data_IF_477857581541
#
_entry.id   IF_477857581541
#
_cell.length_a   1.000
_cell.length_b   1.000
_cell.length_c   1.000
_cell.angle_alpha   90.00
_cell.angle_beta   90.00
_cell.angle_gamma   90.00
#
_symmetry.space_group_name_H-M   'P 1'
#
loop_
_entity.id
_entity.type
_entity.pdbx_description
1 polymer ?
#
# COMPACT_ATOMS: atom_id res chain seq x y z
N UNK A 1 23.66 35.96 6.68
CA UNK A 1 23.13 36.27 7.65
C UNK A 1 21.68 35.64 7.47
N UNK A 2 21.18 35.44 6.32
CA UNK A 2 19.82 35.74 6.12
C UNK A 2 19.22 33.89 5.99
N UNK A 3 20.58 33.09 5.55
CA UNK A 3 20.38 31.42 5.63
C UNK A 3 20.19 30.93 7.32
N UNK A 4 20.74 31.77 8.25
CA UNK A 4 21.10 31.05 9.79
C UNK A 4 19.46 31.73 10.13
N UNK A 5 18.94 32.76 10.11
CA UNK A 5 17.56 32.76 10.40
C UNK A 5 16.41 31.84 10.26
N UNK A 6 16.39 31.66 8.66
CA UNK A 6 15.50 30.09 8.39
C UNK A 6 16.30 28.67 8.78
N UNK A 7 17.56 28.44 9.18
CA UNK A 7 17.64 27.31 10.08
C UNK A 7 17.19 27.08 11.27
N UNK A 8 17.63 28.35 11.52
CA UNK A 8 16.50 28.47 12.85
C UNK A 8 15.11 28.86 12.99
N UNK A 9 14.34 29.11 12.69
CA UNK A 9 13.04 28.89 12.08
C UNK A 9 12.55 27.34 12.28
N UNK A 10 13.45 26.90 11.37
CA UNK A 10 12.66 25.31 10.96
C UNK A 10 13.04 24.59 12.41
N UNK A 11 14.08 24.98 12.89
CA UNK A 11 14.16 24.23 14.17
C UNK A 11 14.16 24.91 15.22
N UNK A 12 12.96 25.73 15.44
CA UNK A 12 12.67 26.39 16.66
C UNK A 12 11.05 25.88 16.51
N UNK A 13 10.55 25.62 15.61
CA UNK A 13 9.07 24.83 14.89
C UNK A 13 9.53 23.23 15.22
N UNK A 14 10.03 23.12 15.43
CA UNK A 14 10.78 21.35 15.62
C UNK A 14 10.99 21.23 16.82
N UNK A 15 10.95 22.21 17.98
CA UNK A 15 10.76 22.01 19.47
C UNK A 15 10.51 22.36 19.50
N UNK A 16 9.14 23.25 19.24
CA UNK A 16 7.65 23.83 20.56
C UNK A 16 6.31 23.37 19.68
N UNK A 17 6.35 22.03 19.79
CA UNK A 17 5.23 21.33 19.38
C UNK A 17 4.62 21.11 21.10
N UNK A 18 3.62 21.81 21.71
CA UNK A 18 3.30 20.92 22.48
C UNK A 18 2.41 19.42 21.73
N UNK A 19 2.16 18.40 22.38
CA UNK A 19 1.99 17.02 22.14
C UNK A 19 0.85 17.36 22.20
N UNK A 20 0.17 17.87 20.67
CA UNK A 20 -1.11 17.97 20.20
C UNK A 20 -1.33 16.29 20.13
N UNK A 21 -2.06 15.68 20.33
CA UNK A 21 -2.55 14.44 19.90
C UNK A 21 -2.57 14.10 18.52
N UNK A 22 -1.53 13.95 18.03
CA UNK A 22 -1.64 13.09 16.52
C UNK A 22 -1.94 11.68 16.76
N UNK A 23 -3.55 11.48 16.34
CA UNK A 23 -4.12 10.41 16.75
C UNK A 23 -3.44 8.95 16.02
N UNK A 24 -2.31 8.33 16.76
CA UNK A 24 -2.52 7.19 15.69
C UNK A 24 -3.56 6.31 15.67
N UNK A 25 -3.50 5.84 14.13
CA UNK A 25 -4.73 4.72 14.54
C UNK A 25 -3.60 3.82 14.15
N UNK A 26 -4.12 2.78 15.06
CA UNK A 26 -3.79 1.13 14.78
C UNK A 26 -4.99 0.62 14.21
N UNK A 27 -5.10 -0.20 12.86
CA UNK A 27 -5.68 -0.80 11.95
C UNK A 27 -5.72 -2.44 11.54
N UNK A 28 -5.98 -2.49 11.35
CA UNK A 28 -5.81 -4.31 10.39
C UNK A 28 -7.32 -4.67 10.15
N UNK A 29 -6.57 -5.85 9.38
CA UNK A 29 -8.11 -7.18 9.14
C UNK A 29 -7.09 -8.48 9.47
N UNK A 30 -7.94 -9.38 10.00
CA UNK A 30 -7.58 -10.66 10.20
C UNK A 30 -9.45 -11.60 9.13
N UNK A 31 -8.12 -11.69 8.21
CA UNK A 31 -9.25 -13.02 7.57
C UNK A 31 -8.78 -14.39 7.22
N UNK A 32 -9.44 -15.10 7.76
CA UNK A 32 -8.79 -16.74 7.65
C UNK A 32 -9.73 -17.77 7.25
N UNK A 33 -9.81 -18.32 6.23
CA UNK A 33 -10.21 -19.54 5.69
C UNK A 33 -9.97 -21.10 5.45
N UNK A 34 -10.66 -21.90 5.60
CA UNK A 34 -10.80 -23.05 5.43
C UNK A 34 -11.19 -23.60 3.93
N UNK A 35 -10.31 -24.25 3.19
CA UNK A 35 -10.35 -24.55 1.75
C UNK A 35 -9.98 -25.53 1.84
N UNK A 36 -11.02 -26.45 0.30
CA UNK A 36 -10.76 -27.56 0.14
C UNK A 36 -10.46 -26.99 -1.16
N UNK A 37 -9.29 -27.87 -1.63
CA UNK A 37 -8.44 -27.88 -3.38
C UNK A 37 -8.65 -29.26 -3.54
N UNK A 38 -8.98 -29.63 -4.46
CA UNK A 38 -9.33 -30.67 -5.58
C UNK A 38 -8.67 -30.68 -6.81
N UNK A 39 -7.02 -30.83 -7.12
CA UNK A 39 -7.01 -31.03 -8.36
C UNK A 39 -6.40 -32.35 -8.92
N UNK A 40 -6.95 -32.51 -10.31
CA UNK A 40 -6.83 -33.01 -11.14
C UNK A 40 -5.98 -32.78 -12.61
N UNK A 41 -4.55 -33.51 -12.90
CA UNK A 41 -4.09 -33.04 -13.59
C UNK A 41 -4.56 -33.88 -15.17
N UNK A 42 -4.38 -33.15 -16.35
CA UNK A 42 -5.12 -33.80 -17.72
C UNK A 42 -4.17 -35.34 -17.92
N UNK A 43 -2.52 -35.50 -17.64
CA UNK A 43 -1.98 -35.77 -18.40
C UNK A 43 -0.63 -36.70 -17.53
N UNK A 44 -0.81 -36.39 -15.84
CA UNK A 44 -0.45 -37.51 -14.89
C UNK A 44 -1.26 -37.32 -13.89
N UNK A 45 -1.61 -38.24 -13.21
CA UNK A 45 -2.41 -38.26 -12.26
C UNK A 45 -1.64 -38.73 -10.60
N UNK A 46 0.42 -38.49 -11.39
CA UNK A 46 0.85 -38.56 -9.90
C UNK A 46 0.54 -37.34 -9.97
N UNK A 47 0.02 -35.88 -10.22
CA UNK A 47 0.34 -34.75 -10.10
C UNK A 47 -1.21 -34.42 -9.14
N UNK A 48 -2.21 -35.31 -8.75
CA UNK A 48 -3.50 -35.08 -8.55
C UNK A 48 -3.49 -34.84 -7.22
N UNK A 49 -3.92 -34.25 -6.23
CA UNK A 49 -3.88 -33.85 -4.93
C UNK A 49 -5.39 -33.04 -4.54
N UNK A 50 -5.75 -33.71 -3.23
CA UNK A 50 -7.18 -33.43 -2.71
C UNK A 50 -6.81 -33.47 -1.32
N UNK A 51 -6.94 -32.17 -0.56
CA UNK A 51 -6.41 -31.77 0.54
C UNK A 51 -7.01 -30.24 1.01
N UNK A 52 -7.54 -30.02 2.44
CA UNK A 52 -8.18 -29.19 3.17
C UNK A 52 -6.57 -28.32 3.51
N UNK A 53 -6.44 -26.73 3.17
CA UNK A 53 -5.57 -26.02 3.98
C UNK A 53 -6.34 -24.94 4.93
N UNK A 54 -5.67 -25.07 5.87
CA UNK A 54 -6.15 -23.59 6.50
C UNK A 54 -5.06 -22.59 5.59
N UNK A 55 -6.08 -20.93 5.56
CA UNK A 55 -5.24 -19.53 4.43
C UNK A 55 -5.87 -18.18 5.37
N UNK A 56 -5.03 -17.46 5.42
CA UNK A 56 -5.02 -16.27 5.67
C UNK A 56 -4.74 -15.24 4.64
N UNK A 57 -5.42 -14.58 4.34
CA UNK A 57 -6.09 -13.90 2.96
C UNK A 57 -5.86 -12.26 3.16
N UNK A 58 -4.67 -12.20 3.17
CA UNK A 58 -4.19 -10.58 3.29
C UNK A 58 -4.65 -10.00 4.26
N UNK A 59 -4.12 -10.82 5.28
CA UNK A 59 -4.26 -10.39 6.88
C UNK A 59 -3.27 -9.44 6.97
N UNK A 60 -3.85 -8.27 7.72
CA UNK A 60 -2.01 -7.23 7.74
C UNK A 60 -2.92 -6.42 9.21
N UNK A 61 -1.88 -5.66 10.02
CA UNK A 61 -2.11 -4.69 10.73
C UNK A 61 -1.37 -3.92 9.72
N UNK A 62 -1.74 -2.47 10.65
CA UNK A 62 -1.07 -1.32 10.16
C UNK A 62 -1.43 -0.40 11.35
N UNK A 63 -0.65 0.97 11.01
CA UNK A 63 -0.44 2.10 11.82
C UNK A 63 -0.58 3.14 10.89
N UNK A 64 -1.56 4.39 11.24
CA UNK A 64 -1.30 5.64 9.82
C UNK A 64 -1.77 6.68 11.48
N UNK A 65 -1.44 7.87 10.48
CA UNK A 65 -1.68 9.03 11.82
C UNK A 65 -1.74 10.31 10.62
N UNK A 66 -2.24 11.30 10.88
CA UNK A 66 -2.13 12.84 10.24
C UNK A 66 -1.74 13.73 11.31
N UNK A 67 -1.25 14.41 10.93
CA UNK A 67 -0.51 15.56 11.85
C UNK A 67 -1.11 16.99 10.92
N UNK A 68 -1.60 17.73 11.77
CA UNK A 68 -1.63 19.12 11.15
C UNK A 68 -1.13 20.09 11.30
N UNK A 69 -0.11 20.75 10.42
CA UNK A 69 0.95 21.71 10.34
C UNK A 69 0.45 22.86 10.10
N UNK A 70 -0.61 23.10 10.58
CA UNK A 70 -1.81 24.76 10.27
C UNK A 70 -1.63 25.21 8.64
N UNK A 71 -2.75 26.33 8.53
CA UNK A 71 -2.71 26.80 7.37
C UNK A 71 -3.48 25.76 6.32
N UNK A 72 -4.36 24.40 6.67
CA UNK A 72 -5.09 23.82 5.75
C UNK A 72 -3.74 23.07 4.95
N UNK A 73 -2.73 22.91 5.62
CA UNK A 73 -1.16 21.61 5.58
C UNK A 73 -1.03 20.79 6.70
N UNK A 74 -1.05 19.77 6.26
CA UNK A 74 -1.55 18.19 7.17
C UNK A 74 -0.03 17.29 6.70
N UNK A 75 0.81 16.82 7.48
CA UNK A 75 1.69 15.84 7.44
C UNK A 75 0.27 14.19 7.44
N UNK A 76 0.57 13.16 6.67
CA UNK A 76 0.38 12.08 6.92
C UNK A 76 1.34 11.13 6.58
N UNK A 77 1.21 9.96 7.19
CA UNK A 77 1.90 9.12 7.08
C UNK A 77 0.90 7.46 7.42
N UNK A 78 1.65 6.57 6.99
CA UNK A 78 1.06 5.10 6.98
C UNK A 78 2.07 4.11 7.13
N UNK A 79 1.96 2.59 7.90
CA UNK A 79 3.20 1.55 7.97
C UNK A 79 1.90 0.64 8.13
N UNK A 80 1.82 -0.43 6.93
CA UNK A 80 1.38 -1.65 6.96
C UNK A 80 2.09 -2.50 6.08
N UNK A 81 1.90 -3.54 7.05
CA UNK A 81 2.60 -4.96 7.19
C UNK A 81 1.27 -6.10 7.08
N UNK A 82 1.75 -7.28 6.32
CA UNK A 82 1.64 -8.62 6.61
C UNK A 82 1.66 -9.32 7.33
N UNK A 83 0.48 -9.97 8.09
CA UNK A 83 0.51 -11.07 8.92
C UNK A 83 -0.37 -12.42 8.43
N UNK A 84 0.42 -13.75 8.52
CA UNK A 84 -0.30 -14.84 8.36
C UNK A 84 -0.71 -15.16 9.16
N UNK A 85 -2.27 -15.41 9.47
CA UNK A 85 -2.62 -16.28 10.91
C UNK A 85 -2.70 -17.90 10.33
N UNK A 86 -2.18 -18.21 9.40
CA UNK A 86 -2.00 -19.79 8.79
C UNK A 86 -0.87 -20.01 9.80
N UNK A 87 0.35 -19.90 9.31
CA UNK A 87 1.89 -19.93 9.29
C UNK A 87 2.41 -19.54 10.57
N UNK A 88 1.85 -18.15 11.01
CA UNK A 88 2.29 -17.45 11.89
C UNK A 88 3.33 -17.01 11.61
N UNK A 89 3.47 -16.85 9.83
CA UNK A 89 4.70 -15.86 9.47
C UNK A 89 4.49 -14.36 9.25
N UNK A 90 5.62 -13.83 9.02
CA UNK A 90 5.12 -11.89 9.01
C UNK A 90 6.41 -10.85 9.01
N UNK A 91 6.07 -9.81 8.00
CA UNK A 91 6.59 -8.72 7.65
C UNK A 91 7.31 -9.42 5.99
N UNK A 92 6.47 -10.78 5.45
CA UNK A 92 7.28 -11.28 4.18
C UNK A 92 6.71 -10.42 3.22
N UNK A 93 5.72 -9.70 3.28
CA UNK A 93 4.98 -9.01 2.45
C UNK A 93 4.51 -7.47 2.53
N UNK A 94 5.94 -6.71 2.11
CA UNK A 94 5.71 -5.21 1.90
C UNK A 94 4.20 -4.77 1.34
N UNK A 95 3.54 -3.73 2.16
CA UNK A 95 2.18 -3.05 2.42
C UNK A 95 2.37 -1.64 2.11
N UNK A 96 1.22 -0.98 2.08
CA UNK A 96 1.81 0.56 1.59
C UNK A 96 1.77 0.87 2.84
N UNK A 97 3.67 1.59 3.05
CA UNK A 97 4.41 2.24 3.93
C UNK A 97 4.76 3.71 3.48
N UNK A 98 3.89 5.16 3.71
CA UNK A 98 4.51 6.29 3.36
C UNK A 98 4.47 7.17 4.01
N UNK A 99 5.35 8.00 3.42
CA UNK A 99 5.02 9.06 4.26
C UNK A 99 4.33 10.38 3.45
N UNK A 100 3.63 11.55 3.78
CA UNK A 100 2.70 12.73 2.41
C UNK A 100 2.72 13.80 3.05
N UNK A 101 2.51 14.52 2.04
CA UNK A 101 1.63 16.10 2.69
C UNK A 101 0.36 16.27 1.80
N UNK A 102 -1.09 16.63 2.80
CA UNK A 102 -1.92 16.89 2.35
C UNK A 102 -2.53 18.01 2.25
N UNK A 103 -3.74 19.18 1.20
CA UNK A 103 -4.15 20.26 1.84
C UNK A 103 -5.46 19.81 1.12
N UNK A 104 -5.73 21.68 0.79
CA UNK A 104 -7.02 21.97 -0.35
C UNK A 104 -6.64 21.14 -1.70
N UNK A 105 -4.84 21.36 -2.42
CA UNK A 105 -4.69 21.09 -3.52
C UNK A 105 -4.50 19.42 -3.95
N UNK A 106 -4.77 18.51 -2.75
CA UNK A 106 -4.61 16.78 -2.69
C UNK A 106 -3.52 17.20 -1.70
N UNK A 107 -2.88 15.90 -2.41
CA UNK A 107 -2.14 14.85 -1.40
C UNK A 107 -1.11 14.43 -2.08
N UNK A 108 0.27 14.63 -1.93
CA UNK A 108 1.68 14.11 -2.24
C UNK A 108 2.11 12.44 -1.58
N UNK A 109 2.43 11.89 -1.71
CA UNK A 109 2.91 10.90 -1.27
C UNK A 109 4.13 9.92 -1.88
N UNK A 110 5.13 9.86 -0.62
CA UNK A 110 6.42 9.01 -0.92
C UNK A 110 6.76 7.47 -0.32
N UNK A 111 6.45 6.44 -0.75
CA UNK A 111 7.32 5.40 -0.44
C UNK A 111 6.54 4.38 -1.00
N UNK A 112 6.11 3.06 -0.32
CA UNK A 112 5.60 2.27 -1.33
C UNK A 112 3.88 2.23 -0.95
N UNK A 113 3.74 2.07 -2.22
CA UNK A 113 2.05 2.85 -2.63
C UNK A 113 1.87 2.26 -3.66
N UNK A 114 0.25 1.91 -3.57
CA UNK A 114 -0.49 1.46 -4.48
C UNK A 114 -0.69 2.02 -5.64
N UNK A 115 -0.31 1.65 -7.21
CA UNK A 115 -0.21 2.58 -8.58
C UNK A 115 -1.25 3.07 -8.40
N UNK A 116 -1.72 3.93 -9.14
CA UNK A 116 -3.26 4.66 -10.13
C UNK A 116 -3.90 4.01 -10.20
N UNK A 117 -3.44 2.71 -11.56
CA UNK A 117 -4.39 1.41 -11.75
C UNK A 117 -4.81 0.82 -10.93
N UNK A 118 -4.27 0.52 -9.77
CA UNK A 118 -4.69 -0.07 -8.45
C UNK A 118 -5.73 0.16 -7.87
N UNK A 119 -5.57 1.63 -7.63
CA UNK A 119 -6.21 2.37 -6.88
C UNK A 119 -7.84 2.69 -7.67
N UNK A 120 -7.83 2.81 -9.01
CA UNK A 120 -8.98 3.27 -9.45
C UNK A 120 -9.60 1.68 -9.98
N UNK A 121 -9.26 0.72 -9.83
CA UNK A 121 -9.81 -0.76 -10.00
C UNK A 121 -10.54 -1.04 -8.42
N UNK A 122 -10.28 -0.84 -7.69
CA UNK A 122 -10.72 -0.76 -5.93
C UNK A 122 -11.62 0.12 -6.07
N UNK A 123 -11.49 1.12 -6.41
CA UNK A 123 -12.52 2.23 -6.24
C UNK A 123 -13.68 2.21 -7.18
N UNK A 124 -13.62 1.65 -8.59
CA UNK A 124 -14.29 1.32 -9.37
C UNK A 124 -15.27 -0.17 -8.61
N UNK A 125 -15.05 -0.82 -7.59
CA UNK A 125 -16.06 -1.95 -7.19
C UNK A 125 -15.93 -3.11 -8.17
N UNK A 126 -15.19 -3.39 -9.05
CA UNK A 126 -14.52 -4.79 -10.10
C UNK A 126 -14.41 -5.32 -9.10
N UNK A 127 -13.75 -5.38 -8.61
CA UNK A 127 -13.02 -6.72 -7.51
C UNK A 127 -13.74 -7.39 -6.70
N UNK A 128 -15.01 -7.80 -6.98
CA UNK A 128 -15.65 -8.76 -5.83
C UNK A 128 -15.57 -9.89 -5.54
N UNK A 129 -14.13 -10.34 -5.85
CA UNK A 129 -13.69 -11.93 -5.26
C UNK A 129 -12.36 -11.33 -4.69
N UNK A 130 -11.89 -10.28 -4.54
CA UNK A 130 -10.37 -10.02 -3.99
C UNK A 130 -10.10 -10.85 -2.46
N UNK A 131 -9.46 -11.38 -2.12
CA UNK A 131 -9.07 -11.93 -0.85
C UNK A 131 -9.51 -12.87 -0.60
N UNK A 132 -10.15 -13.74 -1.96
CA UNK A 132 -10.84 -15.39 -1.35
C UNK A 132 -10.32 -16.41 -1.98
N UNK A 133 -10.89 -17.35 -2.13
CA UNK A 133 -10.23 -18.70 -3.16
C UNK A 133 -10.61 -18.80 -4.88
N UNK A 134 -11.55 -17.48 -5.02
CA UNK A 134 -11.48 -17.45 -6.28
C UNK A 134 -10.46 -15.66 -6.46
N UNK A 135 -10.28 -15.16 -5.69
CA UNK A 135 -9.62 -14.57 -6.20
C UNK A 135 -8.18 -14.26 -7.46
N UNK A 136 -9.08 -14.04 -8.31
CA UNK A 136 -8.50 -13.98 -10.19
C UNK A 136 -6.92 -13.70 -10.15
N UNK A 137 -6.68 -12.67 -9.61
CA UNK A 137 -4.86 -12.31 -9.14
C UNK A 137 -4.40 -13.19 -8.20
N UNK A 138 -4.94 -14.22 -7.46
CA UNK A 138 -4.00 -15.30 -6.35
C UNK A 138 -3.60 -16.28 -7.06
N UNK A 139 -4.20 -16.77 -7.82
CA UNK A 139 -4.28 -18.11 -8.95
C UNK A 139 -3.74 -17.94 -10.10
N UNK A 140 -3.69 -16.73 -10.89
CA UNK A 140 -2.76 -16.23 -11.94
C UNK A 140 -3.84 -16.58 -12.90
N UNK A 141 -4.78 -16.51 -12.59
CA UNK A 141 -6.25 -16.41 -13.98
C UNK A 141 -6.63 -14.96 -14.71
N UNK A 142 -6.27 -14.31 -14.18
CA UNK A 142 -6.19 -12.61 -14.42
C UNK A 142 -4.84 -11.94 -14.15
N UNK A 143 -4.02 -11.42 -14.84
CA UNK A 143 -3.02 -10.80 -14.18
C UNK A 143 -3.43 -9.13 -15.00
N UNK A 144 -3.96 -8.70 -14.29
CA UNK A 144 -4.34 -6.95 -14.04
C UNK A 144 -3.58 -6.14 -13.86
N UNK A 145 -2.26 -6.22 -13.62
CA UNK A 145 -0.89 -5.38 -12.71
C UNK A 145 -1.57 -4.48 -12.17
N UNK A 146 -1.98 -5.78 -10.80
CA UNK A 146 -2.39 -5.08 -9.54
C UNK A 146 -1.31 -4.49 -8.82
N UNK A 147 -0.20 -3.77 -9.29
CA UNK A 147 0.68 -3.11 -8.50
C UNK A 147 0.80 -2.05 -7.39
N UNK A 148 1.83 -3.08 -6.60
CA UNK A 148 2.36 -1.53 -5.44
C UNK A 148 3.34 -1.71 -5.71
N UNK A 149 4.10 -0.06 -5.87
CA UNK A 149 5.56 0.56 -6.40
C UNK A 149 6.45 0.83 -4.87
N UNK A 150 7.44 0.30 -4.75
CA UNK A 150 8.06 0.82 -3.75
C UNK A 150 8.88 1.98 -4.29
N UNK A 151 9.34 2.89 -3.61
CA UNK A 151 10.24 4.06 -3.94
C UNK A 151 8.67 5.21 -4.93
N UNK A 152 7.56 4.91 -5.30
CA UNK A 152 7.29 5.85 -5.45
C UNK A 152 6.42 7.60 -5.01
N UNK A 153 6.67 8.31 -6.02
CA UNK A 153 6.04 9.74 -5.57
C UNK A 153 4.59 9.50 -6.28
N UNK A 154 3.88 9.80 -5.55
CA UNK A 154 2.44 9.79 -5.60
C UNK A 154 1.62 10.92 -5.84
N UNK A 155 0.32 11.60 -6.84
CA UNK A 155 -0.21 12.40 -6.36
C UNK A 155 -1.30 11.94 -6.50
N UNK A 156 -2.34 12.43 -5.25
CA UNK A 156 -4.07 11.87 -5.62
C UNK A 156 -4.42 13.79 -5.17
N UNK A 157 -5.37 13.77 -6.15
CA UNK A 157 -6.45 15.17 -6.21
C UNK A 157 -7.48 15.00 -4.96
N UNK A 158 -7.87 16.25 -4.90
CA UNK A 158 -9.44 16.23 -4.20
C UNK A 158 -10.39 15.73 -4.94
N UNK A 159 -11.35 15.21 -4.50
CA UNK A 159 -12.73 15.26 -5.05
C UNK A 159 -13.37 16.35 -5.48
N UNK A 160 -13.66 16.19 -6.96
CA UNK A 160 -14.31 17.26 -7.70
C UNK A 160 -15.25 17.16 -8.05
N UNK A 161 -16.20 17.07 -7.58
CA UNK A 161 -17.46 16.62 -7.34
C UNK A 161 -18.07 15.20 -8.06
N UNK A 162 -17.15 14.34 -7.50
CA UNK A 162 -17.09 12.67 -8.26
C UNK A 162 -15.41 12.33 -8.89
N UNK A 163 -14.81 13.35 -9.47
CA UNK A 163 -13.77 13.13 -9.84
C UNK A 163 -12.56 13.15 -9.26
N UNK A 164 -11.51 11.80 -9.06
CA UNK A 164 -10.57 12.25 -8.23
C UNK A 164 -9.48 11.31 -9.52
N UNK A 165 -8.14 12.37 -9.51
CA UNK A 165 -7.40 11.90 -10.22
C UNK A 165 -5.93 11.82 -9.40
N UNK A 166 -5.35 10.41 -10.07
CA UNK A 166 -4.70 9.93 -9.75
C UNK A 166 -3.06 9.79 -10.59
N UNK A 167 -1.86 10.03 -9.96
CA UNK A 167 -0.76 10.00 -10.89
C UNK A 167 -0.01 9.78 -10.12
N UNK A 168 1.28 8.78 -10.70
CA UNK A 168 2.68 8.12 -9.91
C UNK A 168 4.25 8.37 -10.74
N UNK A 169 4.50 8.35 -10.28
CA UNK A 169 6.24 8.40 -10.73
C UNK A 169 6.70 6.89 -9.61
N UNK A 170 7.57 6.11 -10.68
CA UNK A 170 8.55 5.45 -10.04
C UNK A 170 10.12 5.56 -10.33
N UNK A 171 10.79 6.42 -10.03
CA UNK A 171 12.10 6.76 -10.03
C UNK A 171 12.88 5.70 -10.11
N UNK A 172 14.01 5.34 -11.03
CA UNK A 172 14.92 3.78 -11.06
C UNK A 172 15.65 4.21 -10.07
N UNK A 173 15.98 3.16 -9.31
CA UNK A 173 16.81 2.79 -8.33
C UNK A 173 18.40 2.96 -8.75
N UNK A 174 19.48 3.81 -8.65
CA UNK A 174 20.99 3.68 -9.29
C UNK A 174 21.47 2.79 -8.56
N UNK A 175 22.21 1.50 -9.54
CA UNK A 175 23.08 0.72 -9.53
C UNK A 175 23.12 -0.54 -9.08
N UNK A 176 21.89 -1.24 -8.64
CA UNK A 176 22.07 -2.77 -8.57
C UNK A 176 20.74 -3.36 -9.88
N UNK A 177 21.77 -3.61 -10.85
CA UNK A 177 20.95 -4.47 -11.69
C UNK A 177 20.42 -6.09 -10.79
N UNK A 178 18.99 -6.18 -11.25
CA UNK A 178 18.10 -7.01 -10.40
C UNK A 178 17.05 -6.96 -9.16
N UNK A 179 15.98 -5.74 -9.47
CA UNK A 179 14.61 -6.04 -9.50
C UNK A 179 14.19 -5.53 -10.21
N UNK A 180 13.27 -6.15 -11.19
CA UNK A 180 12.39 -5.76 -12.34
C UNK A 180 11.24 -5.48 -11.59
N UNK A 181 10.94 -4.47 -10.79
CA UNK A 181 9.91 -3.50 -9.82
C UNK A 181 9.36 -2.18 -10.34
N UNK A 182 10.37 -1.47 -11.45
CA UNK A 182 10.62 0.00 -11.48
C UNK A 182 9.10 -0.42 -13.28
N UNK A 183 8.49 0.82 -12.89
CA UNK A 183 7.16 0.88 -14.15
C UNK A 183 8.69 1.49 -15.39
N UNK A 184 9.13 1.72 -15.05
CA UNK A 184 10.56 2.61 -16.19
C UNK A 184 11.55 1.17 -16.61
N UNK A 185 11.29 0.00 -16.52
CA UNK A 185 12.22 -1.26 -17.03
C UNK A 185 11.65 -1.98 -17.89
N UNK A 186 11.11 -1.44 -18.80
CA UNK A 186 10.74 -1.80 -20.24
C UNK A 186 11.39 -2.66 -21.08
#
# INVERSE_FOLDING_TARGET
>A
MKKSIIAAAVAAAAVAAPAANAGVTIYGKVHVSIDHYDYDDCCNSSLDYSEWRVKSRASRIGFKGTEDLGNGLSLTWKAETTYDFADGSAWDSGRNAYIGLAGDWGTFLYGIHDTPYKMSYYAGGIEMMGDTVLDFGEHGALDLSRVRADNAIAYVSPNMNGLTIAAAIVPGEGNNFDKGTGLADG
#
